data_IF_664208254743
#
_entry.id   IF_664208254743
#
_cell.length_a   1.000
_cell.length_b   1.000
_cell.length_c   1.000
_cell.angle_alpha   90.00
_cell.angle_beta   90.00
_cell.angle_gamma   90.00
#
_symmetry.space_group_name_H-M   'P 1'
#
loop_
_entity.id
_entity.type
_entity.pdbx_description
1 polymer ?
#
# COMPACT_ATOMS: atom_id res chain seq x y z
N UNK A 1 -32.90 6.72 0.81
CA UNK A 1 -31.55 6.75 0.69
C UNK A 1 -31.27 6.61 2.39
N UNK A 2 -30.31 5.27 2.05
CA UNK A 2 -30.02 4.83 3.98
C UNK A 2 -28.97 5.77 4.37
N UNK A 3 -29.30 6.50 5.45
CA UNK A 3 -28.56 6.67 6.48
C UNK A 3 -27.56 6.75 7.14
N UNK A 4 -26.66 6.99 6.83
CA UNK A 4 -25.35 6.09 6.79
C UNK A 4 -24.60 7.45 8.09
N UNK A 5 -24.27 7.00 9.41
CA UNK A 5 -23.84 8.00 10.09
C UNK A 5 -22.33 7.77 10.42
N UNK A 6 -21.06 8.77 10.40
CA UNK A 6 -19.90 8.47 11.09
C UNK A 6 -19.96 8.31 12.35
N UNK A 7 -19.65 7.43 13.20
CA UNK A 7 -19.58 7.73 14.83
C UNK A 7 -18.04 7.49 15.20
N UNK A 8 -17.35 9.07 15.28
CA UNK A 8 -16.29 9.05 15.79
C UNK A 8 -15.94 9.34 17.32
N UNK A 9 -15.18 8.28 18.19
CA UNK A 9 -14.96 8.42 19.14
C UNK A 9 -13.20 9.02 18.91
N UNK A 10 -12.69 9.52 20.11
CA UNK A 10 -11.42 10.15 20.60
C UNK A 10 -10.96 9.44 21.88
N UNK A 11 -9.67 8.62 21.89
CA UNK A 11 -9.23 8.89 22.80
C UNK A 11 -8.02 9.38 23.22
N UNK A 12 -8.08 9.87 24.80
CA UNK A 12 -7.23 11.07 24.92
C UNK A 12 -5.70 10.15 25.24
N UNK A 13 -5.63 8.99 25.62
CA UNK A 13 -4.50 8.84 26.12
C UNK A 13 -4.42 7.29 25.78
N UNK A 14 -3.47 6.02 26.09
CA UNK A 14 -3.46 4.93 25.82
C UNK A 14 -4.03 3.91 26.90
N UNK A 15 -4.45 4.75 28.02
CA UNK A 15 -5.12 3.84 29.29
C UNK A 15 -6.57 3.84 29.00
N UNK A 16 -7.25 4.82 28.16
CA UNK A 16 -8.66 4.79 28.18
C UNK A 16 -9.49 3.94 26.66
N UNK A 17 -8.15 3.33 26.01
CA UNK A 17 -9.16 2.40 25.07
C UNK A 17 -10.21 1.44 25.53
N UNK A 18 -10.25 0.84 26.13
CA UNK A 18 -11.28 -0.08 26.65
C UNK A 18 -12.60 0.60 27.17
N UNK A 19 -12.70 1.70 27.41
CA UNK A 19 -14.03 2.70 27.76
C UNK A 19 -14.06 3.55 26.58
N UNK A 20 -13.15 3.91 25.58
CA UNK A 20 -13.40 4.49 23.97
C UNK A 20 -14.42 3.54 23.27
N UNK A 21 -13.63 2.61 23.53
CA UNK A 21 -14.16 1.09 22.36
C UNK A 21 -15.96 0.78 23.12
N UNK A 22 -15.95 1.00 24.47
CA UNK A 22 -17.20 0.56 25.39
C UNK A 22 -18.15 1.42 24.78
N UNK A 23 -17.74 2.77 24.87
CA UNK A 23 -18.44 3.92 24.78
C UNK A 23 -19.14 3.81 23.16
N UNK A 24 -18.38 3.62 22.43
CA UNK A 24 -18.39 3.46 21.09
C UNK A 24 -19.06 2.24 20.52
N UNK A 25 -19.63 1.22 21.32
CA UNK A 25 -20.52 0.08 21.01
C UNK A 25 -21.78 0.67 21.25
N UNK A 26 -21.73 1.19 22.29
CA UNK A 26 -22.63 1.70 22.87
C UNK A 26 -23.83 2.46 21.90
N UNK A 27 -23.26 3.84 21.19
CA UNK A 27 -23.58 4.68 20.17
C UNK A 27 -23.67 3.54 19.36
N UNK A 28 -23.23 2.78 18.47
CA UNK A 28 -23.05 1.72 17.46
C UNK A 28 -24.80 1.05 17.88
N UNK A 29 -24.60 0.31 18.92
CA UNK A 29 -26.16 -0.09 19.14
C UNK A 29 -27.20 1.19 18.76
N UNK A 30 -27.05 2.05 19.52
CA UNK A 30 -28.10 3.38 19.62
C UNK A 30 -28.55 3.52 18.33
N UNK A 31 -27.76 3.63 17.40
CA UNK A 31 -28.10 4.11 16.24
C UNK A 31 -28.34 2.99 15.28
N UNK A 32 -28.17 1.41 15.06
CA UNK A 32 -28.64 -0.16 14.83
C UNK A 32 -30.40 0.41 15.50
N UNK A 33 -30.95 0.59 16.68
CA UNK A 33 -31.91 0.28 17.10
C UNK A 33 -32.86 1.89 16.83
N UNK A 34 -32.33 2.60 16.06
CA UNK A 34 -32.82 3.96 15.29
C UNK A 34 -32.76 3.75 13.82
N UNK A 35 -32.91 2.65 13.08
CA UNK A 35 -32.61 2.27 11.63
C UNK A 35 -31.71 2.61 11.29
N UNK A 36 -30.64 3.44 12.06
CA UNK A 36 -29.23 3.62 10.96
C UNK A 36 -28.30 2.81 11.26
N UNK A 37 -27.68 2.36 9.90
CA UNK A 37 -25.78 1.66 10.35
C UNK A 37 -24.85 2.56 10.11
N UNK A 38 -24.28 2.12 11.20
CA UNK A 38 -22.91 3.30 11.13
C UNK A 38 -22.09 2.74 10.39
N UNK A 39 -20.83 3.76 10.36
CA UNK A 39 -19.39 3.51 10.09
C UNK A 39 -18.70 4.16 11.27
N UNK A 40 -18.00 3.35 12.12
CA UNK A 40 -17.08 3.45 13.26
C UNK A 40 -15.60 4.11 13.09
N UNK A 41 -15.55 4.74 13.77
CA UNK A 41 -13.68 5.34 14.16
C UNK A 41 -13.27 5.50 15.32
N UNK A 42 -12.42 5.21 15.62
CA UNK A 42 -11.64 6.22 16.50
C UNK A 42 -10.18 6.64 16.46
N UNK A 43 -9.80 8.07 17.09
CA UNK A 43 -8.83 8.89 17.13
C UNK A 43 -8.18 8.62 18.49
N UNK A 44 -6.75 8.01 18.20
CA UNK A 44 -5.79 8.22 19.41
C UNK A 44 -4.60 8.48 19.19
N UNK A 45 -3.87 8.62 19.87
CA UNK A 45 -2.68 9.43 20.30
C UNK A 45 -1.08 8.78 19.48
N UNK A 46 -1.21 7.68 19.47
CA UNK A 46 0.02 6.87 18.81
C UNK A 46 -0.61 5.74 18.04
N UNK A 47 0.67 5.31 17.18
CA UNK A 47 -0.07 3.72 16.42
C UNK A 47 -0.05 2.56 17.46
N UNK A 48 0.38 2.70 18.45
CA UNK A 48 0.02 1.52 19.52
C UNK A 48 -1.56 1.06 19.65
N UNK A 49 -1.40 2.71 20.23
CA UNK A 49 -2.92 2.87 20.59
C UNK A 49 -4.67 2.46 19.69
N UNK A 50 -3.90 3.02 18.68
CA UNK A 50 -4.72 2.93 17.40
C UNK A 50 -4.63 1.37 17.40
N UNK A 51 -3.80 0.82 17.06
CA UNK A 51 -3.69 -0.66 16.82
C UNK A 51 -4.95 -1.84 17.72
N UNK A 52 -4.29 -1.18 18.84
CA UNK A 52 -4.77 -1.83 20.24
C UNK A 52 -6.82 -1.50 20.02
N UNK A 53 -6.93 -0.56 19.79
CA UNK A 53 -8.32 0.22 19.95
C UNK A 53 -9.25 -0.53 18.76
N UNK A 54 -8.38 -0.32 17.26
CA UNK A 54 -9.11 -1.15 16.36
C UNK A 54 -9.76 -2.68 16.73
N UNK A 55 -8.38 -3.12 16.92
CA UNK A 55 -8.11 -4.95 17.06
C UNK A 55 -9.68 -5.25 18.32
N UNK A 56 -9.68 -4.67 19.36
CA UNK A 56 -10.51 -4.69 20.49
C UNK A 56 -11.83 -4.28 20.11
N UNK A 57 -12.34 -3.41 19.29
CA UNK A 57 -13.20 -2.75 18.70
C UNK A 57 -14.11 -3.86 17.73
N UNK A 58 -12.95 -4.54 16.78
CA UNK A 58 -13.51 -5.20 15.71
C UNK A 58 -14.09 -6.61 16.34
N UNK A 59 -12.94 -7.30 17.91
CA UNK A 59 -13.24 -8.45 18.48
C UNK A 59 -14.66 -8.37 19.43
N UNK A 60 -15.18 -7.10 20.07
CA UNK A 60 -16.05 -6.63 20.37
C UNK A 60 -17.59 -7.11 19.66
N UNK A 61 -17.37 -6.33 18.19
CA UNK A 61 -18.38 -6.20 16.85
C UNK A 61 -18.30 -7.63 16.54
N UNK A 62 -16.97 -8.13 16.08
CA UNK A 62 -17.35 -9.90 16.49
C UNK A 62 -18.14 -10.99 17.17
N UNK A 63 -17.77 -10.53 18.88
CA UNK A 63 -18.79 -11.11 19.73
C UNK A 63 -20.39 -10.68 19.63
N UNK A 64 -20.72 -9.55 19.30
CA UNK A 64 -22.39 -9.18 19.32
C UNK A 64 -22.58 -9.85 18.09
N UNK A 65 -22.15 -10.02 16.71
CA UNK A 65 -22.50 -10.71 15.64
C UNK A 65 -22.74 -9.45 14.48
N UNK A 66 -22.05 -8.17 14.95
CA UNK A 66 -21.92 -7.08 14.48
C UNK A 66 -20.96 -7.02 12.92
N UNK A 67 -21.26 -7.15 11.95
CA UNK A 67 -20.65 -6.60 10.88
C UNK A 67 -20.46 -4.76 10.56
N UNK A 68 -20.02 -4.38 11.22
CA UNK A 68 -19.69 -2.27 11.20
C UNK A 68 -18.88 -2.35 10.38
N UNK A 69 -18.62 -1.39 9.10
CA UNK A 69 -17.68 -0.65 9.12
C UNK A 69 -16.51 0.25 9.83
N UNK A 70 -15.77 -0.28 9.64
CA UNK A 70 -14.26 0.64 10.40
C UNK A 70 -13.51 1.76 9.42
N UNK A 71 -13.64 2.85 9.75
CA UNK A 71 -12.70 4.09 9.04
C UNK A 71 -11.45 4.09 10.49
N UNK A 72 -10.10 4.07 9.46
CA UNK A 72 -8.84 3.95 10.13
C UNK A 72 -8.97 5.20 10.04
N UNK A 73 -8.48 6.14 11.42
CA UNK A 73 -7.87 7.14 11.84
C UNK A 73 -6.33 6.88 11.56
N UNK A 74 -5.62 7.11 10.85
CA UNK A 74 -3.94 7.07 11.33
C UNK A 74 -3.69 8.53 12.25
N UNK A 75 -2.71 8.16 13.42
CA UNK A 75 -2.54 9.09 14.42
C UNK A 75 -2.03 10.04 13.76
N UNK A 76 -2.17 11.76 13.85
CA UNK A 76 -1.69 13.06 13.92
C UNK A 76 -0.71 13.47 14.33
N UNK A 77 0.12 13.66 13.20
CA UNK A 77 1.66 14.21 13.44
C UNK A 77 1.75 14.88 12.04
N UNK A 78 2.30 16.65 12.64
CA UNK A 78 3.09 17.67 12.30
C UNK A 78 4.19 17.47 11.25
N UNK A 79 5.41 16.57 11.93
CA UNK A 79 6.31 16.21 11.75
C UNK A 79 6.49 14.81 10.66
N UNK A 80 6.57 15.14 9.31
CA UNK A 80 6.52 14.41 7.68
C UNK A 80 7.16 13.16 7.78
N UNK A 81 8.16 13.22 8.68
CA UNK A 81 8.48 11.58 9.34
C UNK A 81 7.93 10.65 9.94
N UNK A 82 7.80 11.91 11.20
CA UNK A 82 6.76 10.83 12.14
C UNK A 82 5.63 10.39 11.68
N UNK A 83 4.99 11.64 10.84
CA UNK A 83 3.42 10.75 9.71
C UNK A 83 3.59 9.54 9.44
N UNK A 84 4.90 9.82 8.32
CA UNK A 84 5.11 8.68 7.55
C UNK A 84 5.67 7.12 8.65
N UNK A 85 6.16 7.47 9.95
CA UNK A 85 6.37 5.94 10.51
C UNK A 85 4.96 5.65 11.11
N UNK A 86 4.10 6.32 11.91
CA UNK A 86 3.46 6.14 12.49
C UNK A 86 2.35 5.55 12.28
N UNK A 87 1.96 6.39 10.57
CA UNK A 87 0.94 5.87 9.55
C UNK A 87 1.07 4.32 9.06
N UNK A 88 2.39 4.46 9.07
CA UNK A 88 2.64 2.97 7.97
C UNK A 88 2.91 2.13 9.30
N UNK A 89 2.80 2.12 10.71
CA UNK A 89 2.66 0.81 11.61
C UNK A 89 1.22 1.21 11.66
N UNK A 90 0.80 2.28 12.43
CA UNK A 90 -0.74 1.89 12.73
C UNK A 90 -1.56 1.16 11.40
N UNK A 91 -1.55 1.69 10.33
CA UNK A 91 -2.36 1.36 9.01
C UNK A 91 -1.94 -0.03 8.94
N UNK A 92 -0.71 -0.39 8.63
CA UNK A 92 0.13 -1.15 7.84
C UNK A 92 -0.45 -2.70 8.75
N UNK A 93 -0.61 -2.24 10.26
CA UNK A 93 -0.76 -3.55 10.87
C UNK A 93 -2.10 -3.71 10.81
N UNK A 94 -3.33 -3.18 10.78
CA UNK A 94 -4.26 -3.63 10.99
C UNK A 94 -4.95 -3.89 9.79
N UNK A 95 -4.70 -3.42 8.76
CA UNK A 95 -4.86 -3.72 6.89
C UNK A 95 -4.09 -5.15 6.67
N UNK A 96 -3.08 -5.13 6.86
CA UNK A 96 -2.58 -7.02 7.22
C UNK A 96 -3.04 -7.99 8.10
N UNK A 97 -3.85 -7.21 9.73
CA UNK A 97 -4.91 -8.38 9.98
C UNK A 97 -6.79 -8.63 9.40
N UNK A 98 -6.51 -7.66 8.28
CA UNK A 98 -7.60 -7.69 7.29
C UNK A 98 -8.73 -6.43 8.09
N UNK A 99 -8.65 -5.66 9.21
CA UNK A 99 -9.26 -4.84 9.99
C UNK A 99 -9.39 -3.67 9.14
N UNK A 100 -10.34 -3.00 8.76
CA UNK A 100 -10.63 -1.93 8.14
C UNK A 100 -11.14 -1.80 6.50
N UNK A 101 -12.23 -0.93 6.25
CA UNK A 101 -13.09 -0.80 5.17
C UNK A 101 -12.62 0.59 4.60
N UNK A 102 -12.24 1.68 5.19
CA UNK A 102 -11.14 2.97 4.91
C UNK A 102 -10.13 3.36 5.45
N UNK A 103 -9.74 4.20 5.13
CA UNK A 103 -8.34 5.02 5.88
C UNK A 103 -8.52 6.71 5.88
N UNK A 104 -7.87 7.23 6.70
CA UNK A 104 -7.69 8.44 6.43
C UNK A 104 -6.42 8.84 7.21
N UNK A 105 -5.63 9.86 7.06
CA UNK A 105 -4.03 9.90 6.72
C UNK A 105 -4.60 11.67 7.17
N UNK A 106 -4.72 11.97 8.59
CA UNK A 106 -4.82 13.45 9.10
C UNK A 106 -3.71 14.13 8.37
N UNK A 107 -4.04 15.62 8.18
CA UNK A 107 -3.12 16.59 7.20
C UNK A 107 -3.18 17.10 6.57
N UNK A 108 -4.65 17.38 6.15
CA UNK A 108 -5.44 18.43 5.35
C UNK A 108 -5.20 17.92 3.66
N UNK A 109 -5.40 18.35 3.14
CA UNK A 109 -5.09 18.68 1.73
C UNK A 109 -3.80 18.20 0.85
N UNK A 110 -2.74 18.00 2.11
CA UNK A 110 -1.49 17.92 1.44
C UNK A 110 -1.26 16.52 0.60
N UNK A 111 -1.02 16.49 -0.36
CA UNK A 111 -0.91 15.23 -1.42
C UNK A 111 -0.25 14.34 -0.84
N UNK A 112 1.11 14.63 0.17
CA UNK A 112 1.74 13.56 0.96
C UNK A 112 1.02 12.47 1.67
N UNK A 113 -0.39 13.40 2.77
CA UNK A 113 -0.70 12.71 3.15
C UNK A 113 -1.93 11.48 2.38
N UNK A 114 -2.60 12.12 0.60
CA UNK A 114 -3.09 11.02 0.15
C UNK A 114 -2.37 10.02 -0.53
N UNK A 115 -0.89 10.13 -0.99
CA UNK A 115 0.05 9.68 -1.37
C UNK A 115 0.65 8.66 -0.42
N UNK A 116 0.73 8.67 1.21
CA UNK A 116 1.00 7.82 2.25
C UNK A 116 -0.35 7.05 2.15
N UNK A 117 -1.57 7.58 2.85
CA UNK A 117 -2.49 6.36 2.37
C UNK A 117 -2.90 5.43 1.51
N UNK A 118 -2.64 5.77 0.46
CA UNK A 118 -2.23 4.66 -0.77
C UNK A 118 -1.02 4.14 -0.91
N UNK A 119 -0.28 4.13 -0.71
CA UNK A 119 0.94 3.72 -0.16
C UNK A 119 0.91 2.67 0.40
N UNK A 120 0.15 3.03 2.07
CA UNK A 120 -0.42 1.72 3.18
C UNK A 120 -1.25 0.80 2.87
N UNK A 121 -1.95 1.36 1.54
CA UNK A 121 -2.89 0.27 0.72
C UNK A 121 -2.37 -0.30 -0.26
N UNK A 122 -1.20 -0.13 -0.61
CA UNK A 122 -0.95 -0.90 -1.76
C UNK A 122 -0.10 -1.72 -1.42
N UNK A 123 0.97 -1.53 -0.11
CA UNK A 123 1.67 -2.38 0.93
C UNK A 123 1.74 -3.57 1.52
N UNK A 124 0.41 -3.13 2.18
CA UNK A 124 -0.53 -3.79 2.69
C UNK A 124 -1.59 -5.26 1.68
N UNK A 125 -1.30 -4.84 0.42
CA UNK A 125 -2.44 -5.41 -0.15
C UNK A 125 -3.64 -5.15 -0.40
N UNK A 126 -4.20 -4.36 0.16
CA UNK A 126 -5.44 -3.57 0.88
C UNK A 126 -5.81 -3.23 -0.38
N UNK A 127 -5.37 -2.58 -1.50
CA UNK A 127 -5.98 -2.00 -2.84
C UNK A 127 -4.49 -1.83 -3.77
N UNK A 128 -4.64 -2.62 -4.60
CA UNK A 128 -3.40 -1.74 -6.20
C UNK A 128 -4.01 -1.04 -6.56
N UNK A 129 -3.19 0.30 -6.80
CA UNK A 129 -3.14 1.35 -7.25
C UNK A 129 -2.51 2.38 -8.48
N UNK A 130 -1.32 1.39 -8.29
CA UNK A 130 -0.37 2.04 -9.40
C UNK A 130 0.94 0.60 -9.67
N UNK A 131 1.39 0.75 -10.28
CA UNK A 131 2.46 -0.13 -10.62
C UNK A 131 3.74 -0.39 -8.97
N UNK A 132 3.86 -1.80 -9.22
CA UNK A 132 4.55 -2.50 -7.97
C UNK A 132 5.97 -2.35 -8.57
N UNK A 133 7.10 -2.43 -7.84
CA UNK A 133 8.72 -2.02 -8.03
C UNK A 133 9.09 -3.06 -7.03
N UNK A 134 9.61 -4.06 -7.60
CA UNK A 134 10.59 -5.16 -6.67
C UNK A 134 12.08 -4.85 -7.08
N UNK A 135 12.87 -4.29 -6.64
CA UNK A 135 14.30 -3.90 -6.92
C UNK A 135 15.26 -4.61 -5.80
N UNK A 136 16.38 -5.13 -6.36
CA UNK A 136 17.23 -5.88 -5.34
C UNK A 136 18.52 -4.60 -4.87
N UNK A 137 19.16 -5.00 -3.36
CA UNK A 137 19.27 -3.31 -3.00
C UNK A 137 20.71 -2.75 -3.44
N UNK A 138 20.98 -3.74 -4.91
CA UNK A 138 22.44 -3.36 -5.50
C UNK A 138 23.13 -3.63 -4.75
N UNK A 139 24.78 -4.74 -5.73
CA UNK A 139 25.72 -5.06 -5.03
C UNK A 139 26.75 -5.28 -5.88
N UNK A 140 28.46 -5.56 -5.64
CA UNK A 140 29.33 -5.89 -6.59
C UNK A 140 28.94 -6.76 -7.84
N UNK A 141 27.64 -7.11 -7.87
CA UNK A 141 27.84 -7.69 -8.95
C UNK A 141 26.46 -7.13 -10.10
N UNK A 142 26.60 -5.83 -9.75
CA UNK A 142 25.25 -5.16 -10.68
C UNK A 142 25.66 -4.43 -11.95
N UNK A 143 25.14 -5.24 -12.83
CA UNK A 143 25.88 -4.56 -13.95
C UNK A 143 25.65 -3.36 -15.02
N UNK A 144 24.48 -2.40 -13.99
CA UNK A 144 24.40 -1.48 -14.39
C UNK A 144 23.94 -0.60 -13.37
N UNK A 145 23.96 0.78 -13.95
CA UNK A 145 23.66 1.92 -12.23
C UNK A 145 21.93 1.15 -11.84
N UNK A 146 21.54 0.65 -10.82
CA UNK A 146 20.53 0.22 -10.40
C UNK A 146 19.35 1.37 -10.37
N UNK A 147 19.58 2.46 -9.13
CA UNK A 147 19.31 3.68 -8.83
C UNK A 147 18.83 4.91 -9.57
N UNK A 148 19.36 5.14 -10.82
CA UNK A 148 19.11 5.53 -11.84
C UNK A 148 17.83 5.14 -12.77
N UNK A 149 18.26 3.62 -13.02
CA UNK A 149 17.48 2.59 -14.13
C UNK A 149 15.93 2.39 -13.47
N UNK A 150 16.62 2.33 -11.81
CA UNK A 150 14.44 2.11 -11.30
C UNK A 150 14.05 3.28 -11.30
N UNK A 151 14.82 4.47 -11.36
CA UNK A 151 13.81 6.02 -11.52
C UNK A 151 13.45 5.95 -12.89
N UNK A 152 13.61 5.92 -13.67
CA UNK A 152 13.86 5.73 -15.10
C UNK A 152 12.21 4.93 -15.47
N UNK A 153 12.66 3.90 -15.08
CA UNK A 153 11.46 2.63 -15.37
C UNK A 153 10.39 3.09 -14.60
N UNK A 154 10.44 3.45 -13.05
CA UNK A 154 9.35 4.31 -12.23
C UNK A 154 8.98 5.28 -12.84
N UNK A 155 9.55 6.38 -13.32
CA UNK A 155 8.79 7.49 -14.18
C UNK A 155 7.99 7.09 -15.73
N UNK A 156 8.28 6.23 -16.63
CA UNK A 156 7.21 5.81 -17.70
C UNK A 156 6.56 4.79 -16.76
N UNK A 157 6.49 3.83 -16.29
CA UNK A 157 5.88 2.72 -15.98
C UNK A 157 5.08 2.96 -14.58
N UNK A 158 5.36 3.72 -13.93
CA UNK A 158 4.68 4.01 -12.35
C UNK A 158 3.01 4.17 -12.34
N UNK A 159 2.39 4.58 -13.55
CA UNK A 159 0.72 4.74 -13.43
C UNK A 159 0.10 3.21 -13.91
N UNK A 160 0.82 2.29 -13.54
CA UNK A 160 0.09 0.90 -14.33
C UNK A 160 -0.61 0.47 -13.27
N UNK A 161 -1.48 0.61 -13.04
CA UNK A 161 -2.23 -0.43 -12.15
C UNK A 161 -2.00 -1.69 -12.17
N UNK A 162 -2.07 -2.51 -11.37
CA UNK A 162 -1.75 -3.75 -11.17
C UNK A 162 -0.45 -4.61 -11.80
N UNK A 163 0.37 -3.89 -12.20
CA UNK A 163 1.61 -4.32 -12.80
C UNK A 163 2.74 -4.68 -12.20
N UNK A 164 3.02 -5.56 -11.53
CA UNK A 164 4.53 -5.57 -10.80
C UNK A 164 5.78 -6.23 -11.94
N UNK A 165 6.73 -4.77 -11.77
CA UNK A 165 8.22 -4.84 -12.43
C UNK A 165 9.17 -5.17 -11.30
N UNK A 166 10.01 -6.11 -11.57
CA UNK A 166 11.41 -6.28 -11.22
C UNK A 166 12.38 -5.92 -12.10
N UNK A 167 13.52 -5.23 -11.11
CA UNK A 167 14.41 -4.27 -11.64
C UNK A 167 15.85 -5.06 -10.94
N UNK A 168 16.58 -5.84 -11.79
CA UNK A 168 17.65 -6.73 -11.09
C UNK A 168 18.93 -6.32 -11.50
N UNK A 169 20.20 -6.00 -11.00
CA UNK A 169 21.56 -5.45 -11.48
C UNK A 169 21.95 -6.94 -11.58
N UNK A 170 21.54 -7.74 -12.13
CA UNK A 170 22.49 -9.47 -12.37
C UNK A 170 21.31 -10.71 -12.29
N UNK A 171 21.72 -11.39 -13.33
CA UNK A 171 21.45 -12.95 -13.72
C UNK A 171 21.29 -13.80 -12.75
N UNK A 172 21.71 -13.31 -11.14
CA UNK A 172 22.17 -14.68 -10.36
C UNK A 172 20.86 -14.57 -9.55
N UNK A 173 20.56 -13.53 -8.88
CA UNK A 173 19.44 -13.88 -7.98
C UNK A 173 18.18 -12.89 -8.47
N UNK A 174 18.31 -12.79 -9.66
CA UNK A 174 17.16 -11.68 -10.13
C UNK A 174 16.25 -12.70 -10.44
N UNK A 175 16.18 -13.74 -11.13
CA UNK A 175 15.56 -14.79 -11.37
C UNK A 175 14.76 -15.04 -10.73
N UNK A 176 15.56 -15.36 -9.19
CA UNK A 176 14.82 -16.09 -8.13
C UNK A 176 14.13 -14.79 -7.02
N UNK A 177 14.69 -13.25 -7.35
CA UNK A 177 13.98 -12.41 -6.21
C UNK A 177 12.74 -11.80 -7.33
N UNK A 178 12.48 -11.94 -8.30
CA UNK A 178 11.73 -11.87 -9.81
C UNK A 178 10.17 -12.43 -9.81
N UNK A 179 10.15 -13.53 -9.15
CA UNK A 179 9.95 -15.20 -8.97
C UNK A 179 7.80 -14.29 -8.79
N UNK A 180 7.31 -13.32 -8.39
CA UNK A 180 5.86 -13.04 -8.70
C UNK A 180 5.73 -12.08 -9.29
N UNK A 181 6.69 -11.52 -9.93
CA UNK A 181 6.68 -10.26 -11.10
C UNK A 181 5.98 -10.49 -12.12
N UNK A 182 5.20 -9.34 -12.84
CA UNK A 182 4.51 -9.63 -14.38
C UNK A 182 5.75 -9.56 -15.40
N UNK A 183 6.63 -9.02 -15.13
CA UNK A 183 7.86 -8.33 -16.04
C UNK A 183 9.42 -8.23 -14.74
N UNK A 184 10.26 -8.57 -15.94
CA UNK A 184 11.66 -8.23 -15.25
C UNK A 184 12.81 -7.72 -16.41
N UNK A 185 12.98 -6.89 -15.68
CA UNK A 185 14.42 -6.15 -16.24
C UNK A 185 15.45 -6.51 -15.52
N UNK A 186 16.69 -7.46 -16.07
CA UNK A 186 17.83 -8.07 -15.26
C UNK A 186 19.28 -8.07 -16.20
N UNK A 187 20.38 -7.58 -15.22
CA UNK A 187 21.42 -7.23 -16.03
C UNK A 187 21.96 -8.67 -16.37
N UNK A 188 21.96 -8.75 -17.63
CA UNK A 188 22.52 -9.90 -18.45
C UNK A 188 23.94 -9.93 -18.54
N UNK A 189 24.56 -8.84 -19.18
CA UNK A 189 26.62 -8.42 -18.99
C UNK A 189 26.18 -7.04 -19.17
N UNK A 190 27.39 -6.20 -18.99
CA UNK A 190 27.62 -5.00 -18.54
C UNK A 190 27.39 -4.26 -20.21
N UNK A 191 26.27 -3.38 -20.31
CA UNK A 191 25.81 -2.60 -20.94
C UNK A 191 24.35 -3.54 -21.37
N UNK A 192 24.05 -4.49 -21.29
CA UNK A 192 23.13 -5.23 -21.45
C UNK A 192 22.46 -6.39 -20.35
N UNK A 193 20.76 -6.00 -21.36
CA UNK A 193 19.50 -6.18 -20.51
C UNK A 193 18.77 -7.34 -21.07
N UNK A 194 18.41 -8.42 -19.84
CA UNK A 194 17.48 -10.01 -20.37
C UNK A 194 15.66 -9.16 -19.69
N UNK A 195 15.09 -8.91 -20.95
CA UNK A 195 13.56 -8.77 -20.05
C UNK A 195 12.98 -9.96 -20.22
N UNK A 196 12.26 -10.02 -19.17
CA UNK A 196 11.42 -11.29 -18.59
C UNK A 196 9.70 -11.13 -18.49
N UNK A 197 8.80 -12.07 -18.94
CA UNK A 197 7.54 -12.05 -19.04
C UNK A 197 7.50 -13.18 -17.77
N UNK A 198 6.77 -12.90 -16.73
CA UNK A 198 6.98 -14.12 -15.44
C UNK A 198 8.50 -13.97 -15.43
N UNK A 199 8.65 -15.79 -15.15
CA UNK A 199 9.69 -16.67 -15.31
C UNK A 199 10.76 -16.86 -16.60
N UNK A 200 9.84 -16.72 -17.55
CA UNK A 200 10.36 -16.27 -19.13
C UNK A 200 11.58 -15.56 -19.63
N UNK A 201 12.48 -16.09 -19.80
CA UNK A 201 13.29 -14.94 -20.47
C UNK A 201 12.74 -14.42 -22.19
N UNK A 202 12.44 -13.76 -22.44
CA UNK A 202 11.84 -13.56 -23.89
C UNK A 202 12.83 -12.59 -24.67
N UNK A 203 13.45 -11.87 -24.09
CA UNK A 203 14.18 -10.96 -24.40
C UNK A 203 15.94 -11.02 -24.37
N UNK A 204 16.80 -11.34 -24.68
CA UNK A 204 18.39 -11.30 -24.57
C UNK A 204 18.68 -10.75 -24.84
N UNK A 205 20.22 -10.13 -24.09
CA UNK A 205 20.94 -8.82 -24.59
C UNK A 205 20.55 -7.97 -25.70
N UNK A 206 19.51 -7.56 -24.52
CA UNK A 206 18.72 -5.81 -25.21
C UNK A 206 19.88 -4.73 -25.01
N UNK A 207 20.50 -3.76 -25.61
CA UNK A 207 21.43 -3.19 -25.17
C UNK A 207 20.54 -1.96 -23.85
N UNK A 208 21.01 -1.68 -23.18
CA UNK A 208 20.92 -0.64 -21.99
C UNK A 208 20.24 0.66 -22.43
N UNK A 209 20.51 1.00 -23.78
CA UNK A 209 20.09 2.39 -24.44
C UNK A 209 18.41 2.42 -25.03
N UNK A 210 18.26 0.87 -25.81
CA UNK A 210 17.20 0.78 -25.91
C UNK A 210 15.93 0.02 -24.43
N UNK A 211 16.51 -0.69 -23.67
CA UNK A 211 15.90 -1.96 -23.11
C UNK A 211 14.70 -1.19 -22.21
N UNK A 212 14.65 0.37 -21.73
CA UNK A 212 13.67 0.86 -21.19
C UNK A 212 12.56 1.00 -22.34
N UNK A 213 12.63 1.31 -23.72
CA UNK A 213 11.23 1.11 -24.56
C UNK A 213 11.00 -0.26 -24.97
N UNK A 214 11.70 -0.74 -24.83
CA UNK A 214 11.67 -2.38 -24.96
C UNK A 214 10.83 -3.32 -24.08
N UNK A 215 11.26 -2.93 -23.07
CA UNK A 215 10.17 -3.00 -21.61
C UNK A 215 8.90 -2.59 -22.03
N UNK A 216 8.42 -1.65 -22.46
CA UNK A 216 7.49 -0.68 -22.67
C UNK A 216 6.35 -1.60 -23.80
N UNK A 217 7.46 -1.66 -24.85
CA UNK A 217 6.73 -2.36 -25.76
C UNK A 217 6.46 -4.12 -25.34
N UNK A 218 6.79 -4.60 -24.28
CA UNK A 218 6.54 -5.66 -23.77
C UNK A 218 5.42 -6.14 -22.88
N UNK A 219 5.20 -5.07 -22.17
CA UNK A 219 4.14 -4.32 -21.64
C UNK A 219 2.74 -4.54 -22.40
N UNK A 220 3.36 -3.07 -23.28
CA UNK A 220 1.81 -3.30 -24.40
C UNK A 220 1.36 -4.71 -25.35
N UNK A 221 2.45 -5.05 -25.48
CA UNK A 221 2.45 -6.83 -25.94
C UNK A 221 1.54 -7.69 -25.61
N UNK A 222 1.87 -7.22 -23.77
CA UNK A 222 0.84 -8.39 -22.94
C UNK A 222 -0.57 -7.64 -22.52
N UNK A 223 -0.78 -6.42 -23.61
CA UNK A 223 -1.71 -5.84 -23.21
C UNK A 223 -1.80 -5.38 -21.68
N UNK A 224 -1.26 -4.83 -20.50
CA UNK A 224 -0.83 -4.62 -19.49
C UNK A 224 -0.71 -3.14 -19.76
N UNK A 225 -0.22 -2.13 -20.39
CA UNK A 225 -0.18 -1.07 -20.99
C UNK A 225 -1.93 -0.15 -20.71
N UNK A 226 -1.48 0.78 -20.24
CA UNK A 226 -2.82 2.03 -20.00
C UNK A 226 -1.92 3.48 -20.42
N UNK A 227 -2.22 3.91 -20.97
CA UNK A 227 -1.73 5.34 -21.30
C UNK A 227 -1.80 6.31 -20.29
N UNK A 228 -0.96 6.77 -19.48
CA UNK A 228 -0.66 7.78 -18.32
C UNK A 228 -1.65 8.92 -18.51
N UNK A 229 -2.23 8.98 -17.41
CA UNK A 229 -3.41 10.03 -17.26
C UNK A 229 -2.86 11.48 -17.67
N UNK A 230 -3.80 12.35 -18.19
CA UNK A 230 -3.56 13.75 -18.70
C UNK A 230 -3.15 14.74 -17.14
#
# INVERSE_FOLDING_TARGET
>A
ARTQALILETASDGIEVDATVARLLGWAHSAIDGGVRPLLAIATPNASATIRAYRLLAARLDADGLRLPLHLVAPEQDNPYERLLRTSVALGGLLCDGIGDSVEVRGGEDPTAIRLAFNALQASGARISKTEFVACPSCGRTLFDLQPTTDRIKHVTGHLSGVKIAIMGCIVNGPGEMADADFGYVGGAPGKVNLYVGKECVEKNVSQEDADDRLVELIRAHGRWTDPPE
#
